data_IF_081440292637
#
_entry.id   IF_081440292637
#
_cell.length_a   1.000
_cell.length_b   1.000
_cell.length_c   1.000
_cell.angle_alpha   90.00
_cell.angle_beta   90.00
_cell.angle_gamma   90.00
#
_symmetry.space_group_name_H-M   'P 1'
#
loop_
_entity.id
_entity.type
_entity.pdbx_description
1 polymer ?
#
# COMPACT_ATOMS: atom_id res chain seq x y z
N UNK A 1 -20.87 21.73 6.63
CA UNK A 1 -20.20 21.48 7.51
C UNK A 1 -19.66 22.83 8.85
N UNK A 2 -19.99 22.12 9.90
CA UNK A 2 -20.10 23.03 11.22
C UNK A 2 -18.61 22.65 11.55
N UNK A 3 -17.64 23.70 11.84
CA UNK A 3 -16.22 23.82 12.30
C UNK A 3 -16.58 24.61 14.13
N UNK A 4 -16.16 23.44 14.88
CA UNK A 4 -16.02 24.19 16.17
C UNK A 4 -14.73 23.70 16.83
N UNK A 5 -14.23 25.45 17.22
CA UNK A 5 -12.81 25.06 17.93
C UNK A 5 -13.18 25.06 19.53
N UNK A 6 -12.91 23.98 20.24
CA UNK A 6 -13.06 24.24 21.69
C UNK A 6 -12.11 25.01 22.39
N UNK A 7 -12.80 25.93 23.14
CA UNK A 7 -11.60 26.57 23.99
C UNK A 7 -10.96 25.97 25.31
N UNK A 8 -11.27 25.20 25.75
CA UNK A 8 -10.74 23.80 26.60
C UNK A 8 -10.48 22.72 25.74
N UNK A 9 -9.39 22.12 25.44
CA UNK A 9 -9.64 20.70 24.31
C UNK A 9 -10.51 19.54 24.80
N UNK A 10 -12.13 19.66 24.87
CA UNK A 10 -13.16 18.96 24.89
C UNK A 10 -13.94 19.90 25.16
N UNK A 11 -15.34 18.83 24.68
CA UNK A 11 -16.34 18.97 23.99
C UNK A 11 -17.38 18.21 24.51
N UNK A 12 -18.73 19.40 24.73
CA UNK A 12 -19.40 18.64 24.83
C UNK A 12 -21.02 19.34 23.73
N UNK A 13 -21.08 18.53 22.77
CA UNK A 13 -21.99 18.94 21.65
C UNK A 13 -23.71 18.11 21.34
N UNK A 14 -24.82 18.77 20.66
CA UNK A 14 -25.43 18.17 20.11
C UNK A 14 -25.87 19.03 19.21
N UNK A 15 -26.81 18.53 18.68
CA UNK A 15 -27.65 19.47 17.54
C UNK A 15 -29.22 19.70 17.44
N UNK A 16 -29.42 20.93 17.57
CA UNK A 16 -30.74 21.23 17.41
C UNK A 16 -31.14 21.27 16.08
N UNK A 17 -32.49 20.11 15.86
CA UNK A 17 -32.80 20.23 14.44
C UNK A 17 -34.15 20.75 14.32
N UNK A 18 -34.63 21.71 13.20
CA UNK A 18 -35.92 22.43 13.07
C UNK A 18 -36.30 21.43 11.83
N UNK A 19 -37.70 20.99 12.10
CA UNK A 19 -38.56 20.49 10.87
C UNK A 19 -39.33 21.96 10.01
N UNK A 20 -39.92 21.26 9.09
CA UNK A 20 -40.58 21.83 8.18
C UNK A 20 -41.57 22.72 8.49
N UNK A 21 -42.39 21.90 9.75
CA UNK A 21 -44.26 21.99 10.51
C UNK A 21 -43.61 22.98 11.65
N UNK A 22 -42.41 23.34 11.92
CA UNK A 22 -42.16 23.81 13.16
C UNK A 22 -41.66 23.03 14.30
N UNK A 23 -41.31 21.80 13.81
CA UNK A 23 -40.73 20.85 14.90
C UNK A 23 -39.40 21.27 15.25
N UNK A 24 -39.22 21.15 16.73
CA UNK A 24 -37.61 21.70 17.35
C UNK A 24 -37.33 20.23 18.29
N UNK A 25 -36.29 19.83 17.88
CA UNK A 25 -35.65 18.33 18.34
C UNK A 25 -34.13 18.74 18.74
N UNK A 26 -33.73 18.15 20.12
CA UNK A 26 -32.61 18.05 20.65
C UNK A 26 -32.14 16.55 19.79
N UNK A 27 -31.09 16.49 19.20
CA UNK A 27 -30.74 15.22 19.20
C UNK A 27 -29.28 15.08 19.66
N UNK A 28 -29.23 14.21 20.64
CA UNK A 28 -27.62 14.13 21.45
C UNK A 28 -27.30 12.55 21.32
N UNK A 29 -26.57 12.47 22.32
CA UNK A 29 -26.27 10.70 22.19
C UNK A 29 -26.83 10.05 23.06
N UNK A 30 -27.92 9.91 23.61
CA UNK A 30 -28.81 9.50 24.47
C UNK A 30 -30.21 8.81 23.90
N UNK A 31 -31.08 9.97 23.66
CA UNK A 31 -32.02 10.11 22.57
C UNK A 31 -32.23 11.64 21.49
N UNK A 32 -33.02 11.14 21.08
CA UNK A 32 -33.61 12.46 20.32
C UNK A 32 -34.67 12.98 21.20
N UNK A 33 -34.98 14.62 21.85
CA UNK A 33 -36.12 14.99 22.77
C UNK A 33 -37.27 15.97 21.43
N UNK A 34 -37.85 16.23 21.60
CA UNK A 34 -38.64 17.41 21.30
C UNK A 34 -38.95 18.78 22.24
N UNK A 35 -37.96 19.75 21.84
CA UNK A 35 -37.96 20.73 22.79
C UNK A 35 -38.66 21.63 21.82
N UNK A 36 -39.74 21.45 21.71
CA UNK A 36 -40.86 22.63 20.76
C UNK A 36 -41.25 24.04 22.06
N UNK A 37 -42.31 23.00 23.47
CA UNK A 37 -41.98 24.14 24.67
C UNK A 37 -40.84 24.46 25.00
N UNK A 38 -40.55 25.68 25.42
CA UNK A 38 -39.57 26.48 26.35
C UNK A 38 -39.19 25.69 27.38
N UNK A 39 -40.07 25.11 28.28
CA UNK A 39 -39.79 24.84 29.47
C UNK A 39 -39.23 23.36 29.27
N UNK A 40 -39.01 22.77 28.42
CA UNK A 40 -38.53 21.44 27.87
C UNK A 40 -37.38 21.95 27.03
N UNK A 41 -37.15 22.92 26.56
CA UNK A 41 -35.93 23.02 25.51
C UNK A 41 -34.79 23.89 26.68
N UNK A 42 -35.18 24.61 28.01
CA UNK A 42 -34.82 25.45 29.14
C UNK A 42 -34.46 23.88 29.93
N UNK A 43 -35.06 23.00 30.06
CA UNK A 43 -34.35 21.65 30.83
C UNK A 43 -33.40 20.60 30.34
N UNK A 44 -33.85 20.45 28.84
CA UNK A 44 -32.90 19.45 28.19
C UNK A 44 -31.66 19.99 27.34
N UNK A 45 -31.75 21.38 27.20
CA UNK A 45 -29.85 22.54 27.30
C UNK A 45 -29.44 22.58 28.33
N UNK A 46 -30.14 22.90 29.49
CA UNK A 46 -29.36 23.02 30.99
C UNK A 46 -28.56 21.81 31.37
N UNK A 47 -28.88 20.27 30.93
CA UNK A 47 -28.22 18.67 31.25
C UNK A 47 -27.20 18.75 30.08
N UNK A 48 -26.04 18.50 30.44
CA UNK A 48 -25.06 18.08 29.65
C UNK A 48 -24.98 16.47 29.49
N UNK A 49 -26.02 16.11 30.25
CA UNK A 49 -26.13 14.33 29.93
C UNK A 49 -26.80 13.60 28.81
N UNK A 50 -27.39 14.05 27.73
CA UNK A 50 -27.67 14.09 26.31
C UNK A 50 -26.80 14.22 25.53
N UNK A 51 -25.96 15.20 25.61
CA UNK A 51 -24.94 15.92 24.71
C UNK A 51 -23.96 15.04 24.50
N UNK A 52 -23.07 14.68 22.94
CA UNK A 52 -22.08 13.84 22.73
C UNK A 52 -21.03 14.32 23.29
N UNK A 53 -20.14 13.72 23.45
CA UNK A 53 -18.61 14.01 23.91
C UNK A 53 -17.61 13.85 23.34
N UNK A 54 -16.84 14.84 22.74
CA UNK A 54 -15.61 14.78 22.79
C UNK A 54 -14.83 15.11 23.76
N UNK A 55 -14.19 13.56 24.44
CA UNK A 55 -13.57 14.30 25.61
C UNK A 55 -12.01 14.91 25.59
N UNK A 56 -11.02 14.95 24.76
CA UNK A 56 -10.32 15.58 24.78
C UNK A 56 -9.69 15.45 23.58
N UNK A 57 -9.04 16.97 22.91
CA UNK A 57 -7.85 16.66 21.63
C UNK A 57 -7.01 16.73 21.85
N UNK A 58 -6.42 15.52 21.87
CA UNK A 58 -4.96 14.73 22.47
C UNK A 58 -4.15 15.53 20.54
N UNK A 59 -3.03 16.10 20.75
CA UNK A 59 -2.50 16.37 19.56
C UNK A 59 -2.17 14.94 18.75
N UNK A 60 -1.59 14.22 19.18
CA UNK A 60 -0.68 12.75 18.81
C UNK A 60 -2.10 12.33 18.09
N UNK A 61 -3.18 12.18 18.56
CA UNK A 61 -4.43 11.59 17.56
C UNK A 61 -5.13 12.15 16.44
N UNK A 62 -4.65 13.86 16.21
CA UNK A 62 -4.97 14.39 15.64
C UNK A 62 -4.16 14.08 14.14
N UNK A 63 -4.93 13.81 13.06
CA UNK A 63 -4.59 12.91 11.27
C UNK A 63 -3.62 14.29 11.20
N UNK A 64 -2.54 14.04 10.88
CA UNK A 64 -1.72 14.76 10.21
C UNK A 64 -1.00 13.89 8.85
N UNK A 65 -1.44 14.41 7.63
CA UNK A 65 -0.84 14.10 6.56
C UNK A 65 0.60 15.09 5.80
N UNK A 66 1.48 14.19 5.29
CA UNK A 66 2.51 15.33 4.74
C UNK A 66 1.67 16.19 3.44
N UNK A 67 2.33 18.10 4.06
CA UNK A 67 1.02 19.03 3.59
C UNK A 67 1.52 18.85 1.88
N UNK A 68 2.51 18.08 1.29
CA UNK A 68 2.94 18.34 0.07
C UNK A 68 1.99 17.04 -1.10
N UNK A 69 1.15 16.02 -0.63
CA UNK A 69 0.29 15.64 -1.14
C UNK A 69 -0.74 16.35 -1.91
N UNK A 70 -1.22 17.02 -0.70
CA UNK A 70 -2.72 17.86 -1.40
C UNK A 70 -2.08 18.74 -2.38
N UNK A 71 -0.95 19.15 -2.86
CA UNK A 71 -0.18 19.62 -4.51
C UNK A 71 0.21 18.99 -5.48
N UNK A 72 -0.10 17.20 -4.74
CA UNK A 72 0.65 16.48 -6.00
C UNK A 72 -0.18 15.84 -7.17
N UNK A 73 0.48 16.00 -7.98
CA UNK A 73 -0.37 15.18 -9.57
C UNK A 73 0.89 13.51 -9.65
N UNK A 74 -0.34 12.72 -9.56
CA UNK A 74 0.78 11.46 -9.07
C UNK A 74 0.00 11.20 -10.78
N UNK A 75 1.43 10.44 -11.09
CA UNK A 75 1.09 9.35 -12.30
C UNK A 75 2.21 8.19 -12.31
N UNK A 76 1.14 7.50 -12.02
CA UNK A 76 1.28 5.71 -12.22
C UNK A 76 2.14 5.10 -13.37
N UNK A 77 3.42 4.40 -13.21
CA UNK A 77 3.99 3.83 -14.16
C UNK A 77 4.02 1.98 -13.81
N UNK A 78 3.59 1.41 -14.77
CA UNK A 78 4.13 0.03 -15.01
C UNK A 78 5.72 0.30 -15.74
N UNK A 79 6.60 -0.36 -15.36
CA UNK A 79 7.76 -0.35 -15.47
C UNK A 79 8.42 -1.09 -16.95
N UNK A 80 7.76 -2.22 -16.80
CA UNK A 80 7.93 -3.28 -18.35
C UNK A 80 7.15 -2.59 -19.39
N UNK A 81 6.07 -1.62 -19.60
CA UNK A 81 5.69 -0.97 -20.71
C UNK A 81 5.59 0.49 -20.45
N UNK A 82 6.58 1.17 -19.77
CA UNK A 82 6.57 2.69 -20.01
C UNK A 82 7.53 3.15 -20.89
N UNK A 83 8.81 2.85 -20.76
CA UNK A 83 10.14 3.21 -21.95
C UNK A 83 11.06 1.96 -21.91
N UNK A 84 11.45 1.00 -22.85
CA UNK A 84 12.16 0.44 -23.02
C UNK A 84 13.77 1.76 -23.27
N UNK A 85 14.47 1.76 -22.07
CA UNK A 85 15.69 2.89 -21.99
C UNK A 85 17.18 2.00 -22.51
N UNK A 86 17.16 0.84 -22.30
CA UNK A 86 18.52 -0.28 -22.19
C UNK A 86 17.88 -0.89 -22.26
N UNK A 87 17.86 -1.72 -23.90
CA UNK A 87 17.40 -3.28 -24.54
C UNK A 87 18.56 -4.25 -24.24
N UNK A 88 19.68 -3.68 -23.53
CA UNK A 88 20.52 -4.81 -22.99
C UNK A 88 20.51 -5.04 -21.73
N UNK A 89 19.76 -4.97 -20.75
CA UNK A 89 18.83 -5.39 -19.70
C UNK A 89 17.86 -5.82 -19.60
N UNK A 90 16.98 -5.82 -21.14
CA UNK A 90 16.06 -6.39 -20.90
C UNK A 90 15.73 -8.09 -20.97
N UNK A 91 14.80 -8.78 -20.25
CA UNK A 91 14.62 -10.16 -20.44
C UNK A 91 14.63 -10.88 -21.83
N UNK A 92 15.15 -12.14 -21.41
CA UNK A 92 14.54 -12.63 -22.71
C UNK A 92 13.60 -13.03 -23.24
N UNK A 93 13.19 -13.35 -24.31
CA UNK A 93 12.17 -13.28 -25.50
C UNK A 93 10.85 -12.07 -24.97
N UNK A 94 12.40 -11.01 -25.33
CA UNK A 94 11.04 -9.73 -25.22
C UNK A 94 10.52 -9.46 -26.74
N UNK A 95 9.13 -8.96 -26.64
CA UNK A 95 8.07 -8.80 -27.90
C UNK A 95 8.36 -7.46 -28.36
N UNK A 96 8.46 -7.23 -29.75
CA UNK A 96 8.46 -5.85 -30.11
C UNK A 96 7.73 -4.38 -29.35
N UNK A 97 8.08 -3.89 -28.97
CA UNK A 97 7.66 -2.38 -28.28
C UNK A 97 6.08 -2.02 -28.87
N UNK A 98 5.42 -1.78 -27.97
CA UNK A 98 3.58 -1.90 -28.24
C UNK A 98 2.89 -3.43 -28.83
N UNK A 99 3.39 -4.31 -28.58
CA UNK A 99 2.91 -5.99 -29.28
C UNK A 99 1.70 -5.81 -27.79
N UNK A 100 0.78 -6.64 -28.07
CA UNK A 100 -0.49 -6.97 -27.14
C UNK A 100 0.13 -7.17 -26.20
N UNK A 101 -0.23 -6.92 -24.80
CA UNK A 101 -0.25 -7.25 -23.47
C UNK A 101 -0.95 -9.08 -23.09
N UNK A 102 0.26 -9.59 -22.75
CA UNK A 102 -0.10 -11.00 -22.13
C UNK A 102 0.21 -10.97 -20.34
N UNK A 103 -0.18 -11.46 -19.58
CA UNK A 103 0.17 -12.10 -18.16
C UNK A 103 1.66 -12.30 -18.17
N UNK A 104 1.88 -13.10 -19.77
CA UNK A 104 3.77 -13.59 -19.60
C UNK A 104 4.54 -12.93 -20.18
N UNK A 105 4.28 -11.58 -21.16
CA UNK A 105 5.12 -11.37 -21.81
C UNK A 105 5.97 -10.17 -21.29
N UNK A 106 7.42 -9.48 -21.97
CA UNK A 106 7.46 -8.50 -21.64
C UNK A 106 8.02 -7.68 -22.81
N UNK A 107 7.65 -6.37 -22.69
CA UNK A 107 8.29 -5.66 -23.89
C UNK A 107 10.07 -4.77 -22.96
N UNK A 108 10.23 -4.85 -22.19
CA UNK A 108 11.63 -4.46 -22.08
C UNK A 108 11.76 -2.93 -21.32
N UNK A 109 10.56 -2.78 -20.80
CA UNK A 109 10.74 -1.17 -20.09
C UNK A 109 11.51 -1.16 -18.72
N UNK A 110 12.27 -0.05 -18.75
CA UNK A 110 12.97 -0.42 -17.38
C UNK A 110 13.24 0.99 -16.93
N UNK A 111 13.92 1.54 -15.46
CA UNK A 111 14.12 2.48 -14.85
C UNK A 111 14.66 3.54 -16.04
N UNK A 112 15.57 3.28 -16.33
CA UNK A 112 16.42 4.27 -17.43
C UNK A 112 15.49 4.84 -18.50
N UNK A 113 14.86 4.13 -18.82
CA UNK A 113 13.19 4.41 -19.67
C UNK A 113 12.85 5.65 -19.37
N UNK A 114 12.53 5.47 -18.38
CA UNK A 114 11.50 6.77 -16.99
C UNK A 114 12.91 7.63 -17.03
N UNK A 115 13.80 7.71 -16.49
CA UNK A 115 14.74 8.59 -16.16
C UNK A 115 14.85 9.60 -17.74
N UNK A 116 15.38 9.12 -18.89
CA UNK A 116 15.28 9.86 -20.40
C UNK A 116 13.42 9.98 -20.51
N UNK A 117 12.85 10.32 -20.08
CA UNK A 117 11.55 10.68 -19.59
C UNK A 117 10.59 11.69 -18.91
N UNK A 118 11.66 11.88 -17.73
CA UNK A 118 10.88 12.70 -17.13
C UNK A 118 10.99 13.95 -17.23
N UNK A 119 11.79 14.72 -18.29
CA UNK A 119 11.18 16.10 -19.21
C UNK A 119 10.13 15.31 -19.64
N UNK A 120 9.21 15.05 -20.33
CA UNK A 120 7.97 14.66 -20.83
C UNK A 120 7.09 14.72 -19.46
N UNK A 121 7.53 13.82 -18.49
CA UNK A 121 6.89 13.70 -16.90
C UNK A 121 6.30 15.50 -16.52
N UNK A 122 7.96 16.12 -16.26
CA UNK A 122 7.67 17.68 -15.79
C UNK A 122 6.64 18.53 -16.87
N UNK A 123 7.17 18.14 -18.40
CA UNK A 123 6.40 19.20 -19.15
C UNK A 123 4.41 18.85 -18.86
N UNK A 124 4.45 17.54 -19.19
CA UNK A 124 2.66 17.13 -18.21
C UNK A 124 1.94 17.60 -17.10
N UNK A 125 3.26 18.36 -16.28
CA UNK A 125 3.17 19.21 -14.70
C UNK A 125 3.06 17.67 -13.62
N UNK A 126 3.05 16.58 -13.84
CA UNK A 126 3.26 15.90 -12.50
C UNK A 126 4.24 16.21 -11.67
N UNK A 127 3.98 15.73 -10.39
CA UNK A 127 5.09 16.30 -9.62
C UNK A 127 5.20 14.92 -8.53
N UNK A 128 4.68 13.42 -8.55
CA UNK A 128 4.84 12.65 -8.25
C UNK A 128 4.81 11.46 -9.36
N UNK A 129 5.38 10.17 -8.96
CA UNK A 129 5.26 9.13 -9.87
C UNK A 129 4.74 8.09 -8.52
N UNK A 130 4.31 7.08 -8.55
CA UNK A 130 3.84 5.91 -8.32
C UNK A 130 4.42 4.61 -9.02
N UNK A 131 5.05 3.76 -8.48
CA UNK A 131 5.28 2.83 -9.74
C UNK A 131 4.40 1.32 -8.93
N UNK A 132 4.14 0.78 -9.90
CA UNK A 132 4.16 -0.55 -9.73
C UNK A 132 5.33 -1.52 -9.22
N UNK A 133 5.31 -2.52 -8.89
CA UNK A 133 6.77 -2.93 -7.94
C UNK A 133 7.78 -3.13 -9.15
N UNK A 134 9.01 -2.79 -8.64
CA UNK A 134 10.13 -2.85 -8.63
C UNK A 134 11.15 -3.90 -8.45
N UNK A 135 10.75 -4.34 -7.58
CA UNK A 135 11.86 -5.18 -7.04
C UNK A 135 11.78 -6.75 -8.08
N UNK A 136 12.89 -7.26 -7.35
CA UNK A 136 13.86 -8.49 -8.06
C UNK A 136 12.25 -9.34 -7.92
N UNK A 137 12.03 -9.84 -9.26
CA UNK A 137 10.89 -10.93 -9.78
C UNK A 137 10.61 -11.42 -10.85
N UNK A 138 10.49 -12.54 -11.03
CA UNK A 138 10.19 -13.32 -12.38
C UNK A 138 9.55 -12.61 -13.27
N UNK A 139 8.35 -12.09 -12.59
CA UNK A 139 7.23 -11.68 -13.40
C UNK A 139 7.43 -10.41 -14.42
N UNK A 140 6.79 -10.23 -15.12
CA UNK A 140 6.46 -8.95 -15.54
C UNK A 140 5.71 -8.06 -14.60
N UNK A 141 4.82 -8.50 -13.74
CA UNK A 141 4.18 -7.55 -12.65
C UNK A 141 4.82 -7.28 -11.87
N UNK A 142 5.76 -8.01 -11.61
CA UNK A 142 6.58 -8.50 -10.08
C UNK A 142 5.85 -8.35 -8.20
N UNK A 143 4.76 -8.50 -8.41
CA UNK A 143 4.43 -8.87 -7.18
C UNK A 143 4.45 -9.73 -6.62
N UNK A 144 5.03 -11.21 -7.19
CA UNK A 144 5.71 -12.71 -6.79
C UNK A 144 7.58 -12.08 -6.61
N UNK A 145 7.39 -10.98 -5.60
CA UNK A 145 8.67 -10.64 -5.33
C UNK A 145 9.17 -11.80 -4.49
N UNK A 146 10.70 -11.74 -5.22
CA UNK A 146 11.88 -12.91 -4.74
C UNK A 146 12.81 -12.13 -3.57
N UNK A 147 13.25 -11.05 -3.95
CA UNK A 147 14.18 -10.29 -3.16
C UNK A 147 13.64 -8.59 -3.22
N UNK A 148 13.52 -7.88 -1.52
CA UNK A 148 12.75 -6.45 -1.33
C UNK A 148 14.06 -5.41 -1.02
N UNK A 149 14.96 -5.93 -1.18
CA UNK A 149 16.32 -5.20 -0.94
C UNK A 149 17.44 -4.95 -2.29
N UNK A 150 16.77 -5.18 -3.18
CA UNK A 150 17.39 -5.43 -4.62
C UNK A 150 16.06 -4.60 -5.71
N UNK A 151 16.39 -4.22 -6.43
CA UNK A 151 15.28 -3.30 -7.77
C UNK A 151 15.63 -4.81 -8.53
N UNK A 152 14.59 -4.62 -9.56
CA UNK A 152 14.91 -5.77 -10.67
C UNK A 152 16.24 -5.51 -11.34
N UNK A 153 16.98 -6.56 -11.74
CA UNK A 153 18.18 -6.43 -12.63
C UNK A 153 18.13 -5.99 -14.23
N UNK A 154 16.56 -6.31 -14.55
CA UNK A 154 15.76 -6.29 -15.81
C UNK A 154 15.43 -4.90 -15.89
N UNK A 155 15.17 -3.62 -14.57
CA UNK A 155 14.68 -2.60 -14.58
C UNK A 155 16.17 -1.90 -14.70
N UNK A 156 17.15 -2.53 -14.45
CA UNK A 156 18.43 -1.47 -14.33
C UNK A 156 19.17 -1.89 -12.37
N UNK A 157 18.47 -2.41 -11.62
CA UNK A 157 18.95 -1.97 -10.71
C UNK A 157 18.91 -0.87 -9.62
N UNK A 158 19.71 -1.45 -8.20
CA UNK A 158 19.56 -0.25 -7.51
C UNK A 158 20.45 1.24 -7.64
N UNK A 159 21.49 1.19 -8.89
CA UNK A 159 22.27 1.67 -9.42
C UNK A 159 20.95 2.89 -10.29
N UNK A 160 20.25 1.96 -11.16
CA UNK A 160 19.25 3.25 -12.11
C UNK A 160 18.25 4.18 -11.07
N UNK A 161 17.65 2.79 -10.35
CA UNK A 161 16.69 3.81 -9.02
C UNK A 161 17.21 5.01 -8.42
N UNK A 162 18.63 4.94 -7.64
CA UNK A 162 19.26 5.97 -7.20
C UNK A 162 19.37 6.95 -7.84
N UNK A 163 19.92 6.98 -9.43
CA UNK A 163 19.71 8.12 -10.53
C UNK A 163 18.80 8.46 -10.88
N UNK A 164 17.81 8.01 -10.92
CA UNK A 164 16.22 8.02 -10.65
C UNK A 164 15.62 9.07 -9.57
N UNK A 165 15.72 8.70 -8.55
CA UNK A 165 15.60 9.29 -7.25
C UNK A 165 16.57 10.81 -7.75
N UNK A 166 17.57 11.03 -7.78
CA UNK A 166 18.21 12.03 -8.39
C UNK A 166 17.59 12.86 -8.70
N UNK A 167 17.46 12.67 -10.13
CA UNK A 167 16.98 13.18 -11.37
C UNK A 167 15.31 13.69 -11.30
N UNK A 168 14.49 12.67 -10.38
CA UNK A 168 13.04 12.76 -10.38
C UNK A 168 13.22 14.26 -8.91
N UNK A 169 14.14 14.37 -7.95
CA UNK A 169 13.74 15.41 -7.04
C UNK A 169 14.34 16.52 -7.69
N UNK A 170 15.27 16.59 -8.41
CA UNK A 170 16.00 17.86 -8.75
C UNK A 170 15.00 19.13 -9.68
N UNK A 171 13.54 18.11 -9.95
CA UNK A 171 12.78 18.14 -10.98
C UNK A 171 11.49 18.59 -9.87
N UNK A 172 11.57 18.38 -8.91
CA UNK A 172 10.45 18.41 -7.64
C UNK A 172 9.21 17.65 -8.05
N UNK A 173 9.84 16.06 -8.18
CA UNK A 173 8.70 14.84 -8.60
C UNK A 173 9.24 13.92 -7.34
N UNK A 174 8.17 13.39 -6.79
CA UNK A 174 8.05 13.09 -5.44
C UNK A 174 7.58 11.26 -6.01
N UNK A 175 8.80 10.48 -5.43
CA UNK A 175 8.45 8.77 -5.37
C UNK A 175 7.86 7.99 -4.72
N UNK A 176 7.09 7.19 -4.80
CA UNK A 176 5.99 6.02 -4.12
C UNK A 176 6.20 4.39 -4.40
N UNK A 177 7.05 3.78 -3.79
CA UNK A 177 7.19 2.65 -4.30
C UNK A 177 6.01 1.83 -3.82
N UNK A 178 5.71 0.68 -4.46
CA UNK A 178 4.77 -0.16 -4.05
C UNK A 178 4.77 -1.23 -3.09
N UNK A 179 4.48 -1.59 -2.20
CA UNK A 179 5.24 -2.52 -0.98
C UNK A 179 3.82 -3.74 -1.07
N UNK A 180 4.55 -4.81 -1.43
CA UNK A 180 4.13 -5.75 -1.45
C UNK A 180 3.86 -6.66 -0.61
N UNK A 181 3.59 -6.65 1.09
CA UNK A 181 4.09 -7.27 1.75
C UNK A 181 2.69 -7.96 2.57
N UNK A 182 1.69 -8.15 1.88
CA UNK A 182 0.69 -9.54 2.37
C UNK A 182 1.05 -10.68 1.64
N UNK A 183 1.78 -10.63 0.65
CA UNK A 183 2.74 -12.53 0.53
C UNK A 183 4.06 -12.10 -0.41
N UNK A 184 4.47 -13.21 -0.41
CA UNK A 184 6.24 -13.12 -0.92
C UNK A 184 5.52 -14.13 -2.52
N UNK A 185 6.45 -13.88 -3.27
CA UNK A 185 6.93 -14.40 -4.40
C UNK A 185 7.41 -16.34 -3.71
N UNK A 186 6.97 -17.56 -4.75
CA UNK A 186 7.61 -18.92 -4.36
C UNK A 186 8.72 -19.01 -4.74
N UNK A 187 9.51 -18.39 -5.56
CA UNK A 187 11.08 -18.36 -5.70
C UNK A 187 11.62 -17.42 -4.97
N UNK A 188 11.30 -17.26 -3.47
CA UNK A 188 12.03 -15.80 -2.58
C UNK A 188 12.58 -17.44 -1.70
N UNK A 189 14.06 -17.10 -1.36
CA UNK A 189 15.13 -17.71 -0.59
C UNK A 189 14.47 -18.12 1.19
N UNK A 190 13.32 -17.10 1.29
CA UNK A 190 12.76 -17.83 2.62
C UNK A 190 11.49 -18.84 2.38
N UNK A 191 10.67 -18.38 1.39
CA UNK A 191 9.70 -19.43 1.17
C UNK A 191 10.30 -20.64 0.49
N UNK A 192 11.35 -20.44 -0.37
CA UNK A 192 12.06 -22.20 -0.77
C UNK A 192 12.53 -22.68 0.73
N UNK A 193 13.12 -21.96 1.92
CA UNK A 193 13.70 -22.76 2.74
C UNK A 193 12.10 -23.37 3.25
N UNK A 194 11.35 -22.78 3.48
CA UNK A 194 9.99 -23.51 3.96
C UNK A 194 9.57 -25.14 3.45
N UNK A 195 9.48 -25.06 2.10
CA UNK A 195 9.68 -25.98 1.03
C UNK A 195 10.56 -26.99 1.65
N UNK A 196 12.00 -26.95 1.21
CA UNK A 196 12.79 -27.84 1.91
C UNK A 196 12.67 -28.09 3.33
N UNK A 197 12.59 -27.99 4.34
CA UNK A 197 12.72 -28.05 5.13
C UNK A 197 11.29 -27.96 6.15
N UNK A 198 10.41 -27.76 5.55
CA UNK A 198 8.71 -27.96 6.25
C UNK A 198 8.96 -27.39 7.07
N UNK A 199 8.03 -27.91 8.75
CA UNK A 199 8.19 -27.70 10.09
C UNK A 199 9.35 -26.98 10.36
N UNK A 200 10.84 -27.88 10.28
CA UNK A 200 12.00 -27.60 11.00
C UNK A 200 12.56 -26.18 10.31
N UNK A 201 11.74 -25.62 9.47
CA UNK A 201 12.01 -24.35 8.55
C UNK A 201 12.00 -23.01 9.39
N UNK A 202 13.13 -22.12 9.65
CA UNK A 202 12.82 -21.05 10.76
C UNK A 202 12.38 -20.03 10.76
N UNK A 203 11.25 -20.05 9.13
CA UNK A 203 10.62 -19.44 8.47
C UNK A 203 9.06 -19.88 8.26
N UNK A 204 8.85 -21.15 9.08
CA UNK A 204 7.60 -22.06 8.89
C UNK A 204 6.36 -21.13 9.31
N UNK A 205 6.57 -20.55 10.33
CA UNK A 205 5.69 -19.47 11.61
C UNK A 205 5.53 -17.85 10.32
N UNK A 206 6.31 -17.76 9.11
CA UNK A 206 5.94 -16.70 8.52
C UNK A 206 5.10 -16.59 7.52
N UNK A 207 4.54 -17.73 7.49
CA UNK A 207 3.33 -18.49 6.63
C UNK A 207 1.94 -18.57 7.08
N UNK A 208 0.97 -18.58 6.85
CA UNK A 208 -0.05 -19.49 6.81
C UNK A 208 -0.27 -20.57 6.31
N UNK A 209 0.76 -21.97 7.28
CA UNK A 209 0.60 -23.32 6.32
C UNK A 209 -0.53 -24.33 7.00
N UNK A 210 -1.68 -24.48 6.28
CA UNK A 210 -2.41 -25.69 7.14
C UNK A 210 -1.79 -27.25 6.78
N UNK A 211 -0.72 -27.95 6.26
CA UNK A 211 0.12 -28.69 5.97
C UNK A 211 1.31 -29.06 5.65
N UNK A 212 2.04 -29.89 5.88
CA UNK A 212 3.68 -30.08 5.47
C UNK A 212 3.36 -31.32 4.92
N UNK A 213 4.33 -31.65 3.92
CA UNK A 213 5.17 -30.86 2.76
C UNK A 213 4.06 -29.63 2.21
N UNK A 214 4.32 -28.78 1.52
CA UNK A 214 3.76 -27.38 1.25
C UNK A 214 3.14 -27.55 -0.07
N UNK A 215 4.22 -28.53 -0.83
CA UNK A 215 3.76 -28.75 -2.29
C UNK A 215 3.15 -30.61 -1.79
N UNK A 216 2.35 -31.20 -2.78
CA UNK A 216 1.66 -32.92 -2.44
C UNK A 216 3.09 -33.33 -3.16
N UNK A 217 3.44 -34.59 -2.46
CA UNK A 217 4.37 -35.82 -3.31
C UNK A 217 3.52 -36.79 -4.35
N UNK A 218 2.87 -35.43 -5.20
CA UNK A 218 2.03 -36.08 -6.33
C UNK A 218 2.53 -34.96 -7.60
N UNK A 219 2.54 -35.70 -8.89
CA UNK A 219 2.82 -34.84 -10.07
C UNK A 219 2.09 -33.71 -9.73
N UNK A 220 2.10 -31.92 -10.55
CA UNK A 220 1.56 -31.00 -10.20
C UNK A 220 0.32 -31.22 -10.72
N UNK A 221 -0.03 -32.08 -12.22
CA UNK A 221 -1.13 -32.74 -13.36
C UNK A 221 -2.31 -33.07 -11.67
N UNK A 222 -1.94 -33.46 -11.34
CA UNK A 222 -2.86 -34.12 -9.58
C UNK A 222 -3.05 -33.26 -8.70
N UNK A 223 -2.28 -31.93 -8.69
CA UNK A 223 -3.00 -31.20 -7.24
C UNK A 223 -3.92 -30.82 -7.54
N UNK A 224 -4.59 -30.65 -6.11
CA UNK A 224 -5.95 -29.62 -5.98
C UNK A 224 -5.26 -28.06 -6.19
N UNK A 225 -5.47 -27.65 -6.93
CA UNK A 225 -5.60 -26.30 -7.49
C UNK A 225 -6.60 -25.00 -6.35
N UNK A 226 -7.64 -25.95 -5.85
CA UNK A 226 -8.67 -25.25 -4.94
C UNK A 226 -8.53 -25.42 -3.81
N UNK A 227 -7.53 -26.00 -2.93
CA UNK A 227 -7.30 -26.09 -1.27
C UNK A 227 -5.84 -26.48 -1.48
N UNK A 228 -4.79 -25.33 -0.96
CA UNK A 228 -3.70 -25.52 -0.86
C UNK A 228 -3.27 -25.92 0.37
N UNK A 229 -2.32 -26.20 0.79
CA UNK A 229 -1.60 -26.79 2.11
C UNK A 229 -1.40 -25.14 2.87
N UNK A 230 -1.53 -24.11 2.50
CA UNK A 230 -1.01 -22.68 2.96
C UNK A 230 -1.77 -21.81 2.18
N UNK A 231 -2.25 -20.33 2.84
CA UNK A 231 -3.08 -19.55 2.29
C UNK A 231 -1.82 -19.03 0.92
N UNK A 232 -3.05 -18.03 0.41
CA UNK A 232 -2.11 -17.16 -0.70
C UNK A 232 -2.63 -16.08 -1.12
N UNK A 233 -2.02 -15.10 -2.07
CA UNK A 233 -2.91 -14.17 -2.76
C UNK A 233 -3.33 -14.66 -3.82
N UNK A 234 -5.24 -14.63 -3.84
CA UNK A 234 -5.99 -14.60 -5.17
C UNK A 234 -6.19 -16.27 -5.76
N UNK A 235 -6.04 -17.11 -4.27
CA UNK A 235 -5.73 -18.45 -5.30
C UNK A 235 -4.39 -18.97 -6.09
N UNK A 236 -3.64 -18.24 -5.98
CA UNK A 236 -2.30 -17.86 -6.70
C UNK A 236 -1.36 -18.71 -6.12
N UNK A 237 -0.78 -20.06 -6.40
CA UNK A 237 0.20 -20.98 -5.48
C UNK A 237 1.45 -20.23 -5.55
N UNK A 238 2.32 -19.03 -6.62
CA UNK A 238 3.48 -19.01 -6.63
C UNK A 238 3.32 -17.47 -5.46
N UNK A 239 2.00 -17.17 -4.78
CA UNK A 239 2.22 -16.09 -4.03
C UNK A 239 1.69 -16.34 -2.38
N UNK A 240 2.67 -17.19 -2.08
CA UNK A 240 2.52 -17.32 -0.01
C UNK A 240 2.22 -16.18 0.75
N UNK A 241 0.70 -16.44 1.42
CA UNK A 241 0.55 -15.32 2.32
C UNK A 241 1.78 -14.84 3.29
N UNK A 242 1.85 -14.16 3.68
CA UNK A 242 3.34 -13.28 5.10
C UNK A 242 2.25 -13.68 5.95
N UNK A 243 2.01 -14.21 6.73
CA UNK A 243 2.24 -14.01 8.81
C UNK A 243 2.16 -12.83 9.19
N UNK A 244 1.60 -11.90 9.30
CA UNK A 244 2.41 -10.24 9.68
C UNK A 244 2.01 -10.06 11.02
N UNK A 245 1.27 -11.25 11.68
CA UNK A 245 1.14 -11.23 13.33
C UNK A 245 2.58 -11.49 13.92
N UNK A 246 3.33 -12.39 12.82
CA UNK A 246 4.72 -12.93 13.54
C UNK A 246 5.36 -11.76 13.52
N UNK A 247 6.33 -11.54 14.85
CA UNK A 247 7.28 -10.56 14.93
C UNK A 247 8.58 -10.40 14.41
N UNK A 248 8.97 -11.44 13.78
CA UNK A 248 10.25 -11.56 12.97
C UNK A 248 9.61 -11.32 11.62
N UNK A 249 8.61 -11.71 10.96
CA UNK A 249 8.44 -11.17 9.47
C UNK A 249 7.54 -9.86 9.60
N UNK A 250 6.93 -9.34 10.74
CA UNK A 250 6.65 -7.72 10.40
C UNK A 250 8.17 -6.82 11.10
N UNK A 251 9.12 -7.73 11.55
CA UNK A 251 10.50 -6.90 11.95
C UNK A 251 11.34 -6.64 10.52
N UNK A 252 11.21 -7.83 9.76
CA UNK A 252 11.75 -8.12 8.47
C UNK A 252 11.39 -6.66 7.17
N UNK A 253 10.10 -7.06 7.27
CA UNK A 253 8.83 -6.12 6.38
C UNK A 253 9.14 -4.33 7.08
N UNK A 254 9.38 -4.45 7.46
CA UNK A 254 9.85 -3.06 8.66
C UNK A 254 10.85 -2.50 8.19
N UNK A 255 12.22 -3.28 8.49
CA UNK A 255 13.60 -3.21 7.66
C UNK A 255 13.78 -3.01 6.62
N UNK A 256 12.43 -3.57 5.69
CA UNK A 256 12.54 -3.22 3.88
C UNK A 256 12.56 -1.51 4.00
N UNK A 257 11.17 -1.46 4.91
CA UNK A 257 10.47 0.21 4.63
C UNK A 257 11.66 1.33 5.13
N UNK A 258 12.46 1.05 6.17
CA UNK A 258 13.86 1.74 7.00
C UNK A 258 14.57 1.48 5.93
N UNK A 259 14.87 0.34 5.22
CA UNK A 259 16.30 0.43 4.33
C UNK A 259 16.05 1.61 2.95
N UNK A 260 14.38 1.26 2.76
CA UNK A 260 14.69 1.88 1.16
C UNK A 260 14.22 3.91 1.53
N UNK A 261 13.67 3.97 2.63
CA UNK A 261 13.76 5.73 3.20
C UNK A 261 14.77 5.80 3.39
N UNK A 262 16.09 4.69 4.26
CA UNK A 262 16.98 5.69 4.53
C UNK A 262 18.24 5.76 3.67
N UNK A 263 18.16 4.90 2.24
CA UNK A 263 19.33 4.97 1.60
C UNK A 263 18.75 5.53 0.64
N UNK A 264 17.77 5.34 -0.06
CA UNK A 264 17.24 6.10 -1.43
C UNK A 264 16.29 7.23 -1.47
N UNK A 265 15.83 8.04 0.25
CA UNK A 265 14.89 9.06 -0.13
C UNK A 265 13.65 8.63 -0.67
N UNK A 266 13.10 7.78 -0.65
CA UNK A 266 11.77 7.79 -1.18
C UNK A 266 10.69 8.34 -0.29
N UNK A 267 9.42 8.97 -0.98
CA UNK A 267 8.41 10.28 -0.69
C UNK A 267 7.18 9.30 -0.36
N UNK A 268 7.12 8.09 -0.54
CA UNK A 268 5.71 7.02 0.55
C UNK A 268 6.13 6.21 -0.37
N UNK A 269 5.12 4.84 0.50
CA UNK A 269 4.54 3.77 0.06
C UNK A 269 3.45 3.41 -0.48
N UNK A 270 2.64 3.13 -1.43
CA UNK A 270 1.63 2.48 -1.34
C UNK A 270 1.78 0.56 -0.72
N UNK A 271 1.12 0.49 -0.28
CA UNK A 271 0.12 -0.70 0.26
C UNK A 271 -1.14 -1.21 -0.34
#
# INVERSE_FOLDING_TARGET
FAVFKPQKRRCRYGFILFGKEGEKFLFGEKRCVDISSPECEERELSRLNNFFCFPYLNKIDVLNTPSWVKNTVWYQIFPDRFCNGRPEISPEGVEPWGSTPTSFNFMGGDLWGVIDKLDYLEDLGINGIYFCPIFTSASNHKYDTIDHFSVDPHLGGNIAFHTLIEEAHKRGIKIMLDAVFNHLGADSPIWLDVVRNGANSRYADWFWIHKFPVYPNTPKSEWDFKNFNYETFGNVIEMPKLNTENEECREYLLSIVRYWTQNFDIDGWRL
#
